data_IF_511783542126
#
_entry.id   IF_511783542126
#
_cell.length_a   1.000
_cell.length_b   1.000
_cell.length_c   1.000
_cell.angle_alpha   90.00
_cell.angle_beta   90.00
_cell.angle_gamma   90.00
#
_symmetry.space_group_name_H-M   'P 1'
#
loop_
_entity.id
_entity.type
_entity.pdbx_description
1 polymer ?
#
# COMPACT_ATOMS: atom_id res chain seq x y z
N UNK A 1 24.17 7.21 37.87
CA UNK A 1 24.17 7.25 36.67
C UNK A 1 23.48 8.50 36.13
N UNK A 2 23.89 9.48 34.97
CA UNK A 2 23.18 10.44 34.88
C UNK A 2 21.78 10.14 34.34
N UNK A 3 21.01 11.55 34.07
CA UNK A 3 19.86 11.24 34.00
C UNK A 3 19.15 12.61 33.22
N UNK A 4 17.88 12.67 32.73
CA UNK A 4 17.01 14.23 32.11
C UNK A 4 18.03 15.31 33.05
N UNK A 5 17.08 14.70 34.46
CA UNK A 5 17.74 16.39 35.36
C UNK A 5 18.92 16.89 35.79
N UNK A 6 20.00 16.36 34.88
CA UNK A 6 21.29 16.96 35.36
C UNK A 6 21.40 17.95 34.33
N UNK A 7 20.28 17.40 33.27
CA UNK A 7 20.86 18.92 31.81
C UNK A 7 20.83 20.02 32.64
N UNK A 8 22.03 20.96 31.85
CA UNK A 8 22.49 21.96 31.98
C UNK A 8 23.40 22.45 31.79
N UNK A 9 24.29 23.67 32.31
CA UNK A 9 25.73 24.71 31.79
C UNK A 9 26.38 24.28 32.91
N UNK A 10 27.36 23.77 32.71
CA UNK A 10 28.59 23.36 34.02
C UNK A 10 29.78 24.36 33.63
N UNK A 11 30.07 24.81 35.03
CA UNK A 11 31.37 25.89 34.91
C UNK A 11 31.83 25.08 35.55
N UNK A 12 33.47 24.83 35.09
CA UNK A 12 34.86 24.62 36.00
C UNK A 12 35.69 26.14 35.75
N UNK A 13 36.06 26.10 37.13
CA UNK A 13 36.94 26.90 37.36
C UNK A 13 38.02 26.70 37.86
N UNK A 14 39.43 27.35 37.30
CA UNK A 14 40.73 26.93 37.69
C UNK A 14 41.66 27.86 38.70
N UNK A 15 42.33 28.31 39.20
CA UNK A 15 43.08 29.09 39.62
C UNK A 15 44.15 29.15 40.48
N UNK A 16 45.22 29.67 40.39
CA UNK A 16 47.00 29.42 40.84
C UNK A 16 46.84 30.78 41.41
N UNK A 17 47.93 31.07 41.94
CA UNK A 17 48.69 32.33 42.64
C UNK A 17 48.94 33.49 41.26
N UNK A 18 48.62 33.31 39.98
CA UNK A 18 48.87 33.84 38.81
C UNK A 18 48.59 34.26 37.97
N UNK A 19 46.92 33.48 38.21
CA UNK A 19 45.68 33.75 36.96
C UNK A 19 44.82 32.91 37.62
N UNK A 20 43.41 32.87 36.77
CA UNK A 20 42.48 32.62 36.50
C UNK A 20 42.16 31.78 35.79
N UNK A 21 41.50 30.94 35.47
CA UNK A 21 40.83 30.73 34.23
C UNK A 21 39.37 29.41 34.55
N UNK A 22 38.23 30.08 33.77
CA UNK A 22 36.79 29.47 33.37
C UNK A 22 36.65 28.81 32.12
N UNK A 23 35.96 28.02 32.35
CA UNK A 23 35.49 27.31 30.93
C UNK A 23 34.15 26.85 31.41
N UNK A 24 32.92 26.78 30.06
CA UNK A 24 31.53 26.52 30.60
C UNK A 24 31.23 25.34 29.14
N UNK A 25 30.47 24.07 29.97
CA UNK A 25 30.62 23.01 29.02
C UNK A 25 28.79 23.02 28.78
N UNK A 26 27.65 22.68 27.74
CA UNK A 26 26.35 22.06 28.08
C UNK A 26 25.85 20.71 28.13
N UNK A 27 25.53 20.55 28.76
CA UNK A 27 25.70 19.12 29.27
C UNK A 27 24.18 18.92 28.41
N UNK A 28 23.65 18.03 27.87
CA UNK A 28 22.60 17.26 27.32
C UNK A 28 22.34 15.91 27.36
N UNK A 29 21.00 15.27 27.64
CA UNK A 29 21.43 13.84 28.20
C UNK A 29 19.84 14.12 27.95
N UNK A 30 19.43 12.97 26.85
CA UNK A 30 18.00 12.18 26.34
C UNK A 30 17.76 11.07 27.04
N UNK A 31 16.79 10.88 27.54
CA UNK A 31 15.62 10.34 27.84
C UNK A 31 15.14 9.00 27.02
N UNK A 32 16.23 7.84 26.80
CA UNK A 32 15.68 6.82 25.44
C UNK A 32 14.39 6.12 25.67
N UNK A 33 13.45 6.72 26.56
CA UNK A 33 12.40 6.14 27.13
C UNK A 33 11.48 6.76 26.22
N UNK A 34 11.51 8.07 26.19
CA UNK A 34 10.70 9.45 25.09
C UNK A 34 10.80 9.23 24.23
N UNK A 35 12.20 8.48 23.33
CA UNK A 35 12.42 8.68 22.15
C UNK A 35 11.53 6.99 21.24
N UNK A 36 11.78 6.13 22.08
CA UNK A 36 11.45 4.56 22.04
C UNK A 36 9.85 5.21 22.53
N UNK A 37 8.88 5.85 22.79
CA UNK A 37 7.80 5.67 22.78
C UNK A 37 6.91 6.66 21.85
N UNK A 38 7.86 7.84 21.80
CA UNK A 38 7.19 8.30 19.90
C UNK A 38 7.02 7.59 19.08
N UNK A 39 8.54 6.81 18.98
CA UNK A 39 8.78 6.43 17.61
C UNK A 39 7.62 5.00 17.57
N UNK A 40 7.34 4.47 18.16
CA UNK A 40 6.87 3.81 18.56
C UNK A 40 5.06 4.17 17.86
N UNK A 41 4.64 4.96 18.56
CA UNK A 41 3.09 5.59 18.03
C UNK A 41 2.72 6.19 16.66
N UNK A 42 3.87 6.70 16.27
CA UNK A 42 3.73 7.01 14.82
C UNK A 42 3.43 5.56 13.96
N UNK A 43 4.22 4.74 14.08
CA UNK A 43 4.33 3.68 12.98
C UNK A 43 2.81 2.79 12.44
N UNK A 44 2.44 3.21 14.02
CA UNK A 44 1.34 1.92 14.12
C UNK A 44 -0.20 3.04 13.48
N UNK A 45 -0.35 4.19 13.52
CA UNK A 45 -0.71 5.20 13.02
C UNK A 45 -1.27 4.81 11.27
N UNK A 46 0.27 4.71 10.52
CA UNK A 46 0.36 5.10 9.38
C UNK A 46 -0.24 3.43 8.91
N UNK A 47 -0.11 2.79 9.30
CA UNK A 47 -0.20 0.95 9.17
C UNK A 47 -1.46 0.72 9.28
N UNK A 48 -2.25 1.29 10.33
CA UNK A 48 -3.51 0.96 10.29
C UNK A 48 -4.54 2.01 9.54
N UNK A 49 -3.75 3.58 9.11
CA UNK A 49 -4.75 4.17 7.87
C UNK A 49 -4.64 3.29 6.77
N UNK A 50 -3.15 2.91 6.45
CA UNK A 50 -3.16 2.29 4.79
C UNK A 50 -4.35 0.91 4.65
N UNK A 51 -3.97 0.11 6.24
CA UNK A 51 -4.82 -0.92 5.90
C UNK A 51 -6.31 -0.82 5.65
N UNK A 52 -6.93 0.29 6.58
CA UNK A 52 -8.08 1.14 6.31
C UNK A 52 -8.57 1.76 5.35
N UNK A 53 -7.65 2.48 4.07
CA UNK A 53 -8.34 2.54 3.26
C UNK A 53 -8.19 1.00 2.10
N UNK A 54 -7.22 0.55 2.30
CA UNK A 54 -7.10 -1.08 1.03
C UNK A 54 -8.80 -1.53 1.58
N UNK A 55 -9.28 -1.78 2.64
CA UNK A 55 -10.39 -2.36 3.36
C UNK A 55 -11.71 -1.61 1.98
N UNK A 56 -11.38 -0.12 2.76
CA UNK A 56 -12.58 0.40 2.00
C UNK A 56 -12.49 0.80 0.19
N UNK A 57 -11.31 0.91 -0.15
CA UNK A 57 -10.94 0.82 -1.40
C UNK A 57 -12.10 -0.57 -2.35
N UNK A 58 -11.60 -1.64 -1.55
CA UNK A 58 -12.12 -3.46 -2.01
C UNK A 58 -13.35 -3.00 -1.38
N UNK A 59 -14.21 -2.39 -0.98
CA UNK A 59 -15.50 -2.45 -0.57
C UNK A 59 -16.05 -1.47 -1.47
N UNK A 60 -15.61 -0.32 -1.66
CA UNK A 60 -16.23 0.31 -2.73
C UNK A 60 -16.09 -0.07 -4.56
N UNK A 61 -15.21 -1.49 -4.36
CA UNK A 61 -14.92 -1.50 -5.92
C UNK A 61 -16.18 -3.07 -5.60
N UNK A 62 -16.28 -3.89 -4.46
CA UNK A 62 -17.15 -4.63 -4.51
C UNK A 62 -18.54 -4.25 -4.80
N UNK A 63 -18.71 -2.99 -4.49
CA UNK A 63 -20.14 -2.62 -4.17
C UNK A 63 -20.52 -2.10 -5.38
N UNK A 64 -19.73 -1.01 -5.83
CA UNK A 64 -19.81 -0.42 -7.67
C UNK A 64 -20.07 -1.86 -8.46
N UNK A 65 -18.94 -3.04 -8.10
CA UNK A 65 -19.05 -4.44 -9.18
C UNK A 65 -20.62 -4.92 -8.79
N UNK A 66 -21.08 -4.96 -7.41
CA UNK A 66 -22.27 -5.23 -7.67
C UNK A 66 -23.73 -5.00 -7.98
N UNK A 67 -23.39 -3.67 -7.53
CA UNK A 67 -24.26 -2.19 -8.34
C UNK A 67 -24.14 -2.79 -10.06
N UNK A 68 -23.05 -2.98 -10.73
CA UNK A 68 -23.07 -2.57 -12.11
C UNK A 68 -23.08 -4.29 -12.51
N UNK A 69 -23.37 -5.36 -11.46
CA UNK A 69 -23.67 -6.54 -12.03
C UNK A 69 -25.27 -6.58 -11.40
N UNK A 70 -25.86 -6.03 -10.50
CA UNK A 70 -27.45 -5.81 -10.65
C UNK A 70 -28.12 -5.06 -11.82
N UNK A 71 -27.40 -4.03 -12.01
CA UNK A 71 -27.81 -3.53 -13.16
C UNK A 71 -27.27 -4.04 -14.46
N UNK A 72 -26.37 -4.85 -14.77
CA UNK A 72 -26.00 -5.63 -16.06
C UNK A 72 -26.09 -7.11 -15.83
N UNK A 73 -27.61 -7.73 -14.64
CA UNK A 73 -28.17 -8.49 -14.44
C UNK A 73 -29.01 -8.62 -15.36
N UNK A 74 -29.37 -7.27 -16.25
CA UNK A 74 -30.09 -6.91 -17.96
C UNK A 74 -28.70 -6.84 -18.78
N UNK A 75 -27.81 -7.45 -18.62
CA UNK A 75 -26.64 -7.45 -19.71
C UNK A 75 -26.00 -8.85 -19.48
N UNK A 76 -26.89 -9.77 -20.12
CA UNK A 76 -26.33 -11.00 -20.26
C UNK A 76 -24.87 -11.94 -19.82
N UNK A 77 -25.15 -13.33 -19.83
CA UNK A 77 -24.40 -14.05 -20.03
C UNK A 77 -24.29 -13.83 -21.38
N UNK A 78 -23.13 -13.78 -22.15
CA UNK A 78 -22.20 -14.26 -23.10
C UNK A 78 -21.15 -14.47 -22.47
N UNK A 79 -21.24 -15.94 -22.61
CA UNK A 79 -20.33 -16.72 -21.88
C UNK A 79 -19.32 -17.35 -23.42
N UNK A 80 -19.19 -16.04 -23.91
CA UNK A 80 -18.11 -15.91 -24.87
C UNK A 80 -16.59 -15.51 -24.93
N UNK A 81 -15.72 -15.92 -24.85
CA UNK A 81 -13.98 -16.11 -24.39
C UNK A 81 -12.86 -15.03 -23.54
N UNK A 82 -12.75 -15.67 -22.85
CA UNK A 82 -11.30 -15.78 -22.12
C UNK A 82 -11.59 -17.20 -21.60
N UNK A 83 -11.27 -18.42 -22.76
CA UNK A 83 -9.96 -18.33 -23.59
C UNK A 83 -9.06 -18.93 -22.63
N UNK A 84 -9.01 -20.00 -21.67
CA UNK A 84 -8.04 -20.37 -21.01
C UNK A 84 -7.68 -21.99 -22.01
N UNK A 85 -7.45 -21.60 -23.05
CA UNK A 85 -7.70 -23.09 -23.91
C UNK A 85 -6.82 -22.74 -25.04
N UNK A 86 -5.61 -23.41 -25.90
CA UNK A 86 -4.63 -23.69 -26.54
C UNK A 86 -4.05 -22.61 -27.07
N UNK A 87 -2.58 -22.16 -26.10
CA UNK A 87 -1.54 -22.07 -26.45
C UNK A 87 -1.17 -22.99 -28.11
N UNK A 88 -1.71 -22.06 -29.14
CA UNK A 88 -1.23 -22.56 -30.54
C UNK A 88 -0.94 -24.12 -31.23
N UNK A 89 -2.63 -23.69 -31.60
CA UNK A 89 -2.62 -24.75 -32.91
C UNK A 89 -3.35 -24.25 -34.36
N UNK A 90 -2.18 -23.29 -34.65
CA UNK A 90 -2.22 -22.60 -36.14
C UNK A 90 -2.84 -23.36 -37.17
N UNK A 91 -4.29 -24.20 -37.15
CA UNK A 91 -5.16 -24.54 -38.00
C UNK A 91 -6.39 -23.92 -38.50
N UNK A 92 -6.78 -23.01 -39.22
CA UNK A 92 -6.39 -23.37 -40.70
C UNK A 92 -6.36 -21.64 -41.08
N UNK A 93 -5.61 -21.10 -41.88
CA UNK A 93 -5.76 -20.19 -42.50
C UNK A 93 -5.57 -21.15 -44.54
N UNK A 94 -6.48 -21.95 -44.41
CA UNK A 94 -6.89 -22.29 -45.87
C UNK A 94 -8.19 -21.86 -46.35
N UNK A 95 -7.88 -21.08 -47.48
CA UNK A 95 -8.52 -20.43 -48.70
C UNK A 95 -9.98 -21.38 -48.86
N UNK A 96 -10.86 -20.28 -49.37
CA UNK A 96 -12.18 -19.96 -49.57
C UNK A 96 -11.93 -20.51 -51.28
N UNK A 97 -13.12 -20.81 -51.42
CA UNK A 97 -13.48 -21.77 -52.78
C UNK A 97 -14.85 -22.15 -52.76
N UNK A 98 -16.43 -21.56 -53.46
CA UNK A 98 -17.01 -22.87 -53.88
C UNK A 98 -17.84 -23.32 -53.52
N UNK A 99 -19.46 -23.79 -53.79
CA UNK A 99 -20.56 -23.66 -53.13
C UNK A 99 -21.45 -24.54 -53.07
N UNK A 100 -22.57 -24.87 -52.37
CA UNK A 100 -23.94 -25.52 -51.92
C UNK A 100 -23.58 -26.76 -51.23
N UNK A 101 -24.89 -26.64 -50.35
CA UNK A 101 -26.03 -27.56 -50.56
C UNK A 101 -26.87 -27.05 -49.29
N UNK A 102 -27.99 -26.81 -50.31
CA UNK A 102 -29.55 -27.06 -49.93
C UNK A 102 -30.31 -27.96 -48.89
N UNK A 103 -30.76 -27.77 -48.10
CA UNK A 103 -32.02 -28.37 -47.13
C UNK A 103 -32.35 -27.73 -46.09
N UNK A 104 -33.47 -26.62 -46.37
CA UNK A 104 -34.26 -26.94 -46.07
C UNK A 104 -35.10 -27.53 -44.77
N UNK A 105 -35.24 -26.92 -43.54
CA UNK A 105 -36.38 -27.60 -43.11
C UNK A 105 -37.30 -26.70 -42.13
N UNK A 106 -38.09 -26.08 -42.64
CA UNK A 106 -39.50 -25.41 -41.98
C UNK A 106 -40.26 -26.27 -41.05
N UNK A 107 -40.71 -25.51 -39.85
CA UNK A 107 -42.12 -25.68 -39.38
C UNK A 107 -42.28 -24.78 -38.29
N UNK A 108 -43.26 -24.18 -38.72
CA UNK A 108 -44.25 -23.35 -38.13
C UNK A 108 -44.17 -22.48 -37.01
#
# INVERSE_FOLDING_TARGET
ALGPQDNGTYSCQAGNPHGRAADHYVLVVYDPGAVVAAQRSVPFAIVGGILALLVFLLLCLLGTALWCSVRQKGSYLTHEASGLEEHGEAREAFLGGEPGKRKEEFFI
#
